data_IF_255406847939
#
_entry.id   IF_255406847939
#
_cell.length_a   1.000
_cell.length_b   1.000
_cell.length_c   1.000
_cell.angle_alpha   90.00
_cell.angle_beta   90.00
_cell.angle_gamma   90.00
#
_symmetry.space_group_name_H-M   'P 1'
#
loop_
_entity.id
_entity.type
_entity.pdbx_description
1 polymer ?
#
# COMPACT_ATOMS: atom_id res chain seq x y z
N UNK A 1 4.77 7.64 3.50
CA UNK A 1 3.58 8.16 3.82
C UNK A 1 2.78 9.04 4.93
N UNK A 2 2.08 9.96 4.78
CA UNK A 2 1.43 10.37 5.81
C UNK A 2 -1.54 9.44 6.82
N UNK A 3 -2.27 8.25 7.25
CA UNK A 3 -3.37 7.50 7.93
C UNK A 3 -3.98 8.61 8.56
N UNK A 4 -4.87 8.93 7.46
CA UNK A 4 -6.57 9.22 7.63
C UNK A 4 -7.50 8.09 7.17
N UNK A 5 -6.81 7.09 6.38
CA UNK A 5 -6.92 6.01 6.36
C UNK A 5 -6.21 4.47 5.76
N UNK A 6 -7.38 3.68 5.29
CA UNK A 6 -6.89 2.09 5.53
C UNK A 6 -7.55 2.05 3.89
N UNK A 7 -6.49 1.58 2.84
CA UNK A 7 -7.21 0.93 1.62
C UNK A 7 -7.44 -0.53 1.22
N UNK A 8 -8.45 -1.34 1.38
CA UNK A 8 -8.54 -2.41 1.46
C UNK A 8 -8.60 -2.92 0.06
N UNK A 9 -8.12 -4.08 -0.36
CA UNK A 9 -8.33 -4.95 -1.80
C UNK A 9 -8.87 -6.11 -1.21
N UNK A 10 -9.78 -6.61 -2.28
CA UNK A 10 -10.85 -8.32 -2.18
C UNK A 10 -10.99 -8.55 -3.61
N UNK A 11 -9.95 -9.94 -3.46
CA UNK A 11 -10.04 -10.47 -4.70
C UNK A 11 -11.36 -10.81 -5.18
N UNK A 12 -11.93 -11.84 -4.60
CA UNK A 12 -13.17 -12.50 -4.46
C UNK A 12 -13.61 -12.98 -2.86
N UNK A 13 -14.57 -12.71 -2.82
CA UNK A 13 -16.21 -13.26 -1.73
C UNK A 13 -17.13 -11.84 -1.36
N UNK A 14 -18.40 -12.36 -1.91
CA UNK A 14 -19.81 -11.61 -1.67
C UNK A 14 -19.67 -11.07 0.12
N UNK A 15 -19.23 -11.04 0.64
CA UNK A 15 -19.11 -10.52 2.30
C UNK A 15 -18.58 -9.26 2.84
N UNK A 16 -17.26 -9.13 2.14
CA UNK A 16 -16.70 -7.65 2.36
C UNK A 16 -17.29 -6.50 2.25
N UNK A 17 -16.73 -5.35 2.50
CA UNK A 17 -17.41 -4.23 2.30
C UNK A 17 -16.58 -3.65 0.78
N UNK A 18 -17.51 -3.29 -0.45
CA UNK A 18 -17.06 -3.02 -1.68
C UNK A 18 -17.85 -1.34 -1.59
N UNK A 19 -16.91 -0.78 -2.04
CA UNK A 19 -17.26 0.92 -2.27
C UNK A 19 -16.73 1.07 -3.65
N UNK A 20 -16.12 0.11 -4.47
CA UNK A 20 -15.75 0.03 -6.19
C UNK A 20 -15.12 -1.15 -6.30
N UNK A 21 -15.04 -1.20 -7.89
CA UNK A 21 -14.52 -2.85 -8.30
C UNK A 21 -13.63 -2.37 -9.95
N UNK A 22 -12.60 -2.77 -9.67
CA UNK A 22 -11.69 -2.72 -11.19
C UNK A 22 -10.97 -4.00 -11.48
N UNK A 23 -10.60 -4.68 -12.66
CA UNK A 23 -10.87 -5.53 -13.26
C UNK A 23 -10.71 -6.91 -12.63
N UNK A 24 -12.00 -6.77 -11.74
CA UNK A 24 -12.65 -7.62 -10.65
C UNK A 24 -12.32 -7.90 -9.17
N UNK A 25 -11.14 -7.24 -9.23
CA UNK A 25 -10.89 -6.72 -7.98
C UNK A 25 -11.93 -5.77 -7.31
N UNK A 26 -11.77 -5.82 -6.14
CA UNK A 26 -12.73 -5.32 -5.21
C UNK A 26 -12.16 -4.37 -4.05
N UNK A 27 -12.85 -3.04 -3.92
CA UNK A 27 -11.48 -2.06 -3.16
C UNK A 27 -12.67 -1.51 -2.31
N UNK A 28 -11.91 -1.17 -0.95
CA UNK A 28 -12.82 -0.19 -0.55
C UNK A 28 -11.43 0.72 0.79
N UNK A 29 -11.71 2.04 1.27
CA UNK A 29 -11.41 3.07 2.39
C UNK A 29 -11.97 3.07 3.66
N UNK A 30 -11.63 2.33 4.40
CA UNK A 30 -11.93 2.06 5.98
C UNK A 30 -12.33 3.49 6.35
N UNK A 31 -12.03 4.37 6.42
CA UNK A 31 -12.94 5.75 7.31
C UNK A 31 -14.01 6.13 6.67
N UNK A 32 -14.82 4.99 6.02
CA UNK A 32 -16.03 4.99 4.95
C UNK A 32 -16.64 4.06 6.06
N UNK A 33 -16.05 3.33 6.98
CA UNK A 33 -17.12 2.21 7.97
C UNK A 33 -16.93 3.38 9.24
N UNK A 34 -17.94 3.94 9.77
CA UNK A 34 -18.01 5.00 10.57
C UNK A 34 -17.02 4.67 11.79
N UNK A 35 -17.21 3.36 12.18
CA UNK A 35 -16.18 2.56 13.35
C UNK A 35 -14.78 2.95 12.91
N UNK A 36 -14.29 3.33 12.25
CA UNK A 36 -12.90 3.22 11.90
C UNK A 36 -12.62 4.80 11.33
N UNK A 37 -13.29 5.75 10.96
CA UNK A 37 -13.49 6.90 10.26
C UNK A 37 -12.04 7.62 11.06
N UNK A 38 -12.17 8.00 12.30
CA UNK A 38 -10.93 8.64 12.79
C UNK A 38 -9.60 8.01 13.39
N UNK A 39 -9.77 6.41 13.18
CA UNK A 39 -8.72 5.84 13.69
C UNK A 39 -7.45 5.33 12.62
N UNK A 40 -6.37 6.45 13.58
CA UNK A 40 -5.25 6.52 13.20
C UNK A 40 -4.60 4.91 13.41
N UNK A 41 -4.08 4.03 12.61
CA UNK A 41 -3.42 3.26 12.81
C UNK A 41 -1.88 2.79 11.80
N UNK A 42 -1.12 1.93 12.82
CA UNK A 42 -0.11 1.68 12.05
C UNK A 42 -0.14 0.71 10.68
N UNK A 43 0.74 0.22 10.13
CA UNK A 43 0.61 -0.67 8.29
C UNK A 43 0.06 -2.27 9.05
N UNK A 44 0.57 -2.87 10.77
CA UNK A 44 0.15 -3.78 10.70
C UNK A 44 -1.12 -3.75 11.20
N UNK A 45 -1.41 -2.72 11.93
CA UNK A 45 -3.15 -2.53 12.61
C UNK A 45 -4.11 -2.36 11.74
N UNK A 46 -3.81 -1.57 10.05
CA UNK A 46 -4.35 -1.30 9.35
C UNK A 46 -4.56 -2.87 8.25
N UNK A 47 -3.56 -3.22 8.13
CA UNK A 47 -3.46 -4.79 7.38
C UNK A 47 -4.26 -5.80 8.42
N UNK A 48 -4.31 -5.76 9.55
CA UNK A 48 -5.53 -6.65 10.48
C UNK A 48 -7.11 -6.11 10.16
N UNK A 49 -7.49 -4.55 9.81
CA UNK A 49 -8.11 -4.54 9.99
C UNK A 49 -9.08 -4.67 8.50
N UNK A 50 -8.27 -4.60 7.44
CA UNK A 50 -8.26 -5.62 6.11
C UNK A 50 -9.19 -6.83 6.12
N UNK A 51 -8.31 -7.55 7.06
CA UNK A 51 -8.48 -8.83 7.09
C UNK A 51 -9.61 -8.95 7.79
N UNK A 52 -9.75 -8.58 8.91
CA UNK A 52 -11.69 -8.55 9.37
C UNK A 52 -12.68 -8.49 8.46
N UNK A 53 -12.42 -7.71 7.62
CA UNK A 53 -13.33 -7.65 6.73
C UNK A 53 -12.93 -8.85 5.12
N UNK A 54 -12.61 -9.85 5.09
CA UNK A 54 -11.95 -10.77 4.23
C UNK A 54 -11.11 -10.47 3.57
N UNK A 55 -10.31 -8.97 3.35
CA UNK A 55 -9.74 -8.07 2.40
C UNK A 55 -7.98 -8.53 3.01
N UNK A 56 -7.27 -7.55 1.73
CA UNK A 56 -5.64 -7.57 2.87
C UNK A 56 -5.51 -6.12 2.18
N UNK A 57 -4.44 -5.51 2.45
CA UNK A 57 -3.95 -4.16 1.94
C UNK A 57 -3.97 -4.22 0.00
N UNK A 58 -4.17 -2.94 -0.13
CA UNK A 58 -3.71 -2.81 -1.76
C UNK A 58 -2.51 -2.86 -2.41
N UNK A 59 -2.22 -3.72 -3.47
CA UNK A 59 -1.33 -3.81 -4.28
C UNK A 59 -1.57 -3.08 -5.49
N UNK A 60 -0.73 -2.20 -6.21
CA UNK A 60 -0.75 -1.22 -7.12
C UNK A 60 0.33 -1.63 -8.47
N UNK A 61 -0.63 -2.77 -9.00
CA UNK A 61 0.57 -3.33 -9.86
C UNK A 61 0.04 -2.60 -11.25
N UNK A 62 -0.57 -2.09 -11.85
CA UNK A 62 -0.91 -1.49 -12.79
C UNK A 62 -0.82 -0.26 -12.85
N UNK A 63 -0.86 1.21 -13.80
CA UNK A 63 -0.84 1.88 -13.76
C UNK A 63 -2.55 2.33 -13.82
N UNK A 64 -3.39 1.77 -14.32
CA UNK A 64 -4.47 2.48 -13.73
C UNK A 64 -5.05 2.13 -12.57
N UNK A 65 -4.63 1.42 -11.84
CA UNK A 65 -4.98 1.17 -10.53
C UNK A 65 -4.33 1.96 -9.20
N UNK A 66 -3.36 2.56 -9.58
CA UNK A 66 -2.46 3.83 -9.04
C UNK A 66 -2.89 5.13 -9.60
N UNK A 67 -3.55 5.07 -10.58
CA UNK A 67 -4.26 6.20 -11.31
C UNK A 67 -5.48 6.15 -10.27
N UNK A 68 -6.54 5.45 -10.36
CA UNK A 68 -7.95 5.23 -9.57
C UNK A 68 -7.45 5.35 -7.87
N UNK A 69 -6.78 5.12 -6.86
CA UNK A 69 -6.20 4.71 -5.62
C UNK A 69 -6.18 6.72 -5.67
N UNK A 70 -5.26 7.55 -6.66
CA UNK A 70 -4.55 8.39 -6.44
C UNK A 70 -5.70 9.74 -6.62
N UNK A 71 -6.46 9.30 -7.65
CA UNK A 71 -7.70 9.99 -7.82
C UNK A 71 -8.81 10.25 -6.16
N UNK A 72 -9.13 9.02 -5.38
CA UNK A 72 -9.70 8.68 -4.62
C UNK A 72 -9.06 9.46 -3.12
N UNK A 73 -7.58 9.17 -3.05
CA UNK A 73 -7.31 10.04 -2.12
C UNK A 73 -7.81 11.64 -2.15
N UNK A 74 -7.18 11.85 -3.48
CA UNK A 74 -7.29 13.09 -3.62
C UNK A 74 -8.93 14.17 -3.24
N UNK A 75 -9.87 13.04 -3.77
CA UNK A 75 -11.57 13.50 -3.73
C UNK A 75 -11.69 13.13 -2.11
N UNK A 76 -11.04 12.44 -1.79
CA UNK A 76 -12.00 12.05 -0.38
C UNK A 76 -10.71 13.48 1.17
N UNK A 77 -10.11 14.01 0.10
CA UNK A 77 -9.14 14.94 1.37
C UNK A 77 -7.89 14.01 2.08
N UNK A 78 -7.65 12.96 1.40
CA UNK A 78 -6.86 11.84 2.48
C UNK A 78 -5.30 12.23 2.29
N UNK A 79 -5.03 12.33 3.52
CA UNK A 79 -3.29 13.17 3.31
C UNK A 79 -2.17 12.21 3.16
N UNK A 80 -2.76 11.03 3.07
CA UNK A 80 -1.95 9.46 2.89
C UNK A 80 -3.01 8.21 3.37
N UNK A 81 -1.99 7.43 2.89
CA UNK A 81 -2.86 6.09 2.93
C UNK A 81 -1.64 4.99 3.39
N UNK A 82 -2.21 3.38 3.65
CA UNK A 82 -1.52 2.24 3.93
C UNK A 82 -1.62 1.52 2.84
N UNK A 83 -0.81 0.66 1.96
CA UNK A 83 -0.65 -0.24 0.66
C UNK A 83 0.12 -1.47 1.54
N UNK A 84 -0.33 -2.43 0.53
CA UNK A 84 0.32 -3.45 1.24
C UNK A 84 2.12 -3.58 0.67
N UNK A 85 2.53 -2.14 0.19
CA UNK A 85 3.94 -2.51 0.17
C UNK A 85 5.00 -2.57 1.09
N UNK A 86 6.07 -3.46 1.13
CA UNK A 86 6.82 -3.58 2.56
C UNK A 86 8.41 -3.80 1.78
N UNK A 87 9.24 -3.67 2.56
CA UNK A 87 10.57 -3.65 2.56
C UNK A 87 10.89 -5.08 3.07
N UNK A 88 12.00 -5.69 2.28
CA UNK A 88 12.05 -7.38 2.52
C UNK A 88 13.54 -6.93 3.70
N UNK A 89 13.32 -6.44 4.47
CA UNK A 89 14.32 -5.88 6.13
C UNK A 89 13.94 -6.74 6.72
N UNK A 90 13.01 -7.89 7.34
CA UNK A 90 12.87 -8.77 8.25
C UNK A 90 13.59 -10.38 7.88
N UNK A 91 13.55 -11.36 8.95
CA UNK A 91 14.23 -12.48 8.75
C UNK A 91 13.20 -13.48 7.49
N UNK A 92 13.81 -14.24 7.07
CA UNK A 92 14.16 -14.64 5.50
C UNK A 92 14.43 -14.05 4.00
N UNK A 93 14.95 -12.57 4.39
CA UNK A 93 15.47 -12.27 3.13
C UNK A 93 16.60 -11.73 3.07
N UNK A 94 17.57 -12.42 3.87
CA UNK A 94 19.12 -12.48 3.77
C UNK A 94 19.52 -13.55 2.94
N UNK A 95 20.86 -13.01 2.48
CA UNK A 95 21.88 -13.52 1.55
C UNK A 95 21.22 -13.76 0.14
N UNK A 96 19.90 -12.80 -0.12
CA UNK A 96 19.32 -12.46 -1.30
C UNK A 96 19.94 -11.36 -2.02
N UNK A 97 20.89 -11.55 -3.64
CA UNK A 97 21.50 -10.71 -4.27
C UNK A 97 20.52 -10.05 -5.12
N UNK A 98 19.24 -11.19 -5.45
CA UNK A 98 18.15 -9.86 -6.36
C UNK A 98 17.18 -8.84 -5.88
N UNK A 99 17.70 -8.55 -4.43
CA UNK A 99 17.11 -7.78 -3.44
C UNK A 99 17.79 -6.64 -3.13
N UNK A 100 19.15 -6.39 -3.62
CA UNK A 100 20.30 -5.90 -3.13
C UNK A 100 20.66 -4.70 -4.07
N UNK A 101 20.51 -3.62 -3.77
CA UNK A 101 20.64 -2.57 -2.29
C UNK A 101 19.18 -2.56 -1.80
N UNK A 102 18.46 -3.33 -0.53
CA UNK A 102 17.44 -2.96 -0.60
C UNK A 102 16.10 -2.28 -0.74
N UNK A 103 16.70 -0.63 -0.63
CA UNK A 103 16.19 0.20 -0.80
C UNK A 103 15.23 0.38 -2.00
N UNK A 104 16.22 -0.09 -2.86
CA UNK A 104 15.52 -0.46 -4.71
C UNK A 104 15.04 -1.21 -4.99
N UNK A 105 15.80 -2.08 -5.00
CA UNK A 105 15.46 -3.60 -5.44
C UNK A 105 14.54 -4.71 -4.04
N UNK A 106 14.55 -4.48 -2.96
CA UNK A 106 14.12 -5.16 -1.91
C UNK A 106 12.28 -4.73 -1.75
N UNK A 107 11.66 -4.31 -2.50
CA UNK A 107 10.20 -3.51 -2.19
C UNK A 107 9.51 -5.01 -3.05
N UNK A 108 8.37 -4.93 -1.73
CA UNK A 108 7.39 -6.19 -2.62
C UNK A 108 5.63 -5.80 -2.43
N UNK A 109 4.89 -6.79 -3.08
CA UNK A 109 3.05 -6.10 -2.49
C UNK A 109 3.45 -7.75 -1.17
N UNK A 110 3.15 -7.10 -0.18
CA UNK A 110 3.05 -8.76 0.80
C UNK A 110 1.73 -9.41 1.08
N UNK A 111 0.98 -9.19 0.24
CA UNK A 111 -0.61 -9.59 -0.09
C UNK A 111 -0.70 -10.55 -1.20
N UNK A 112 0.13 -10.50 -1.90
CA UNK A 112 0.38 -11.34 -3.21
C UNK A 112 1.71 -11.90 -3.25
N UNK A 113 2.71 -11.11 -2.87
CA UNK A 113 4.85 -11.62 -3.16
C UNK A 113 4.78 -10.90 -4.34
N UNK A 114 4.05 -10.06 -5.07
CA UNK A 114 4.75 -9.83 -6.37
C UNK A 114 6.20 -9.15 -5.98
N UNK A 115 7.14 -8.92 -6.72
CA UNK A 115 7.85 -8.00 -6.83
C UNK A 115 8.38 -6.18 -7.06
N UNK A 116 8.06 -5.66 -6.38
CA UNK A 116 7.84 -3.68 -6.86
C UNK A 116 9.01 -3.61 -7.38
N UNK A 117 8.60 -3.02 -8.40
CA UNK A 117 10.26 -2.41 -9.60
C UNK A 117 10.47 -1.43 -8.73
N UNK A 118 11.59 -1.60 -9.34
CA UNK A 118 12.97 -1.00 -8.89
C UNK A 118 12.81 0.62 -8.32
N UNK A 119 13.23 1.42 -7.55
CA UNK A 119 12.35 2.81 -7.09
C UNK A 119 13.06 4.16 -7.78
N UNK A 120 14.24 4.08 -8.48
CA UNK A 120 15.08 4.38 -8.93
C UNK A 120 14.49 4.58 -10.60
N UNK A 121 13.49 3.43 -10.88
CA UNK A 121 13.19 3.91 -12.25
C UNK A 121 11.89 3.77 -12.44
N UNK A 122 11.12 4.19 -13.51
CA UNK A 122 9.63 3.99 -14.09
C UNK A 122 9.49 2.66 -14.78
N UNK A 123 8.68 2.09 -14.19
CA UNK A 123 8.35 0.35 -14.66
C UNK A 123 7.68 0.24 -16.19
N UNK A 124 7.52 -0.85 -16.56
CA UNK A 124 7.43 -1.21 -18.45
C UNK A 124 6.18 -0.97 -18.07
N UNK A 125 5.77 -0.50 -19.03
CA UNK A 125 4.32 0.16 -19.54
C UNK A 125 3.79 1.09 -18.23
N UNK A 126 4.60 1.82 -17.62
CA UNK A 126 3.93 3.03 -17.07
C UNK A 126 4.84 4.00 -17.58
N UNK A 127 4.16 5.51 -17.69
CA UNK A 127 4.68 6.75 -18.00
C UNK A 127 5.39 7.67 -17.08
N UNK A 128 4.98 7.46 -15.79
CA UNK A 128 5.76 7.82 -14.89
C UNK A 128 6.03 6.78 -13.79
N UNK A 129 7.19 7.61 -12.47
CA UNK A 129 7.61 6.46 -11.47
C UNK A 129 6.21 6.42 -10.31
N UNK A 130 5.73 5.25 -10.24
CA UNK A 130 4.70 5.42 -8.76
C UNK A 130 4.90 5.89 -7.64
N UNK A 131 6.38 5.68 -7.18
CA UNK A 131 6.14 6.79 -6.03
C UNK A 131 6.38 8.51 -5.50
N UNK A 132 5.53 8.35 -4.95
CA UNK A 132 5.16 9.79 -4.34
C UNK A 132 6.45 11.10 -3.76
N UNK A 133 6.19 11.98 -4.52
CA UNK A 133 6.97 12.96 -4.00
C UNK A 133 7.24 13.31 -2.36
N UNK A 134 6.37 13.11 -2.19
CA UNK A 134 6.36 13.14 -0.44
C UNK A 134 5.92 12.08 0.51
N UNK A 135 5.97 11.80 1.55
CA UNK A 135 6.43 10.38 2.25
C UNK A 135 5.59 11.08 4.01
N UNK A 136 6.05 9.89 4.96
CA UNK A 136 5.54 10.48 5.97
C UNK A 136 6.75 11.16 6.74
N UNK A 137 8.06 10.95 6.33
CA UNK A 137 8.85 11.83 6.47
C UNK A 137 9.11 13.22 5.86
N UNK A 138 8.10 13.35 4.87
CA UNK A 138 7.82 14.19 3.91
C UNK A 138 8.99 14.33 3.09
N UNK A 139 10.02 13.48 3.26
CA UNK A 139 10.94 12.82 1.71
C UNK A 139 9.81 11.92 1.24
N UNK A 140 10.70 12.21 -0.09
CA UNK A 140 10.04 11.35 -1.32
C UNK A 140 10.18 10.00 -1.24
N UNK A 141 9.12 8.73 -1.50
CA UNK A 141 8.71 7.46 -1.38
C UNK A 141 9.65 6.62 -2.05
N UNK A 142 9.98 5.55 -1.28
CA UNK A 142 9.44 4.83 -0.30
C UNK A 142 10.26 5.05 0.65
N UNK A 143 9.37 5.58 2.12
CA UNK A 143 10.85 6.06 3.02
C UNK A 143 10.79 5.43 4.14
N UNK A 144 10.10 3.87 4.27
CA UNK A 144 10.17 2.98 5.07
C UNK A 144 9.63 3.58 6.40
N UNK A 145 8.16 4.23 6.44
CA UNK A 145 7.26 4.68 6.92
C UNK A 145 7.40 3.51 8.40
N UNK A 146 7.29 2.92 8.09
CA UNK A 146 6.87 1.61 9.18
C UNK A 146 7.55 1.71 10.17
N UNK A 147 8.79 1.29 9.84
CA UNK A 147 10.34 1.22 10.58
C UNK A 147 9.93 2.14 12.02
N UNK A 148 9.94 3.54 11.42
CA UNK A 148 10.58 4.71 12.58
C UNK A 148 8.66 4.71 13.31
N UNK A 149 7.91 4.42 13.12
CA UNK A 149 6.53 3.70 13.74
C UNK A 149 5.96 3.35 14.57
N UNK A 150 6.87 1.74 14.31
CA UNK A 150 6.40 0.82 15.00
C UNK A 150 7.44 0.43 16.17
N UNK A 151 8.59 1.25 16.38
CA UNK A 151 9.13 1.38 17.62
C UNK A 151 9.74 0.37 18.07
N UNK A 152 10.43 -0.81 17.41
CA UNK A 152 10.98 -1.85 17.52
C UNK A 152 12.51 -2.31 17.59
#
# INVERSE_FOLDING_TARGET
MVIEGVYGLGLNKITGPKQFSYRGHNYFYSAHVPALADKRVDWLDGRNICREYCMDLVSLETQEENNLIFRLIQQNDVPYIWTAGRLCDFKGCEGRPDLEPKNIYGWFWSNNREKIHATNQIPNGWGYNPWSKSGHKKIPQPDNAEFDINQT
#
